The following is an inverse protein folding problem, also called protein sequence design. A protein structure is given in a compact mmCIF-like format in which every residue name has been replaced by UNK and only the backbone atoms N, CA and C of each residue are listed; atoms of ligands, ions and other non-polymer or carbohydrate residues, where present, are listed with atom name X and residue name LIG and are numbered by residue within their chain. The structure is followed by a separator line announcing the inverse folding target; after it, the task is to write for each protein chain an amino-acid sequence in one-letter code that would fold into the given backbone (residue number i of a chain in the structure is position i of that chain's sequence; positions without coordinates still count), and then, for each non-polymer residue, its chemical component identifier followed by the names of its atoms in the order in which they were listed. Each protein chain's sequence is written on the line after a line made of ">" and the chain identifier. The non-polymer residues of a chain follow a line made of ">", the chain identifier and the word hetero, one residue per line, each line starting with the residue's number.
data_IF_620590684135
#
_entry.id   IF_620590684135
#
_cell.length_a   1.000
_cell.length_b   1.000
_cell.length_c   1.000
_cell.angle_alpha   90.00
_cell.angle_beta   90.00
_cell.angle_gamma   90.00
#
_symmetry.space_group_name_H-M   'P 1'
#
loop_
_entity.id
_entity.type
_entity.pdbx_description
1 polymer ?
#
# COMPACT_ATOMS: atom_id res chain seq x y z
N UNK A 1 -14.00 14.56 -24.61
CA UNK A 1 -12.90 15.24 -23.39
C UNK A 1 -12.37 13.83 -23.20
N UNK A 2 -10.98 14.40 -22.67
CA UNK A 2 -10.45 13.42 -22.60
C UNK A 2 -10.70 13.48 -20.78
N UNK A 3 -10.95 11.97 -19.70
CA UNK A 3 -11.24 12.26 -18.75
C UNK A 3 -9.36 11.75 -17.84
N UNK A 4 -9.51 13.10 -17.76
CA UNK A 4 -7.89 13.03 -16.84
C UNK A 4 -8.12 11.93 -15.53
N UNK A 5 -7.38 10.79 -15.67
CA UNK A 5 -7.14 10.21 -14.75
C UNK A 5 -6.38 10.77 -13.91
N UNK A 6 -6.57 11.30 -12.39
CA UNK A 6 -5.79 11.73 -11.20
C UNK A 6 -5.15 10.79 -10.62
N UNK A 7 -4.25 11.05 -10.32
CA UNK A 7 -3.11 10.12 -9.90
C UNK A 7 -3.38 9.78 -8.18
N UNK A 8 -3.41 8.58 -7.90
CA UNK A 8 -3.66 7.60 -6.58
C UNK A 8 -2.74 7.37 -6.13
N UNK A 9 -3.22 6.77 -4.88
CA UNK A 9 -2.13 6.54 -3.43
C UNK A 9 -2.00 5.39 -3.30
N UNK A 10 -1.07 4.39 -3.58
CA UNK A 10 -0.92 2.73 -3.60
C UNK A 10 -0.67 2.48 -1.90
N UNK A 11 -1.60 1.98 -1.45
CA UNK A 11 -1.20 1.51 0.40
C UNK A 11 -0.99 -0.15 0.38
N UNK A 12 0.52 -0.20 0.75
CA UNK A 12 1.19 -1.68 1.04
C UNK A 12 1.09 -2.38 2.31
N UNK A 13 0.49 -3.01 3.11
CA UNK A 13 -0.06 -3.86 4.14
C UNK A 13 1.30 -4.41 4.28
N UNK A 14 2.82 -4.80 4.72
CA UNK A 14 3.54 -5.58 4.91
C UNK A 14 3.45 -6.43 5.90
N UNK A 15 3.69 -7.52 6.10
CA UNK A 15 3.58 -8.38 7.12
C UNK A 15 5.04 -9.32 7.49
N UNK A 16 5.06 -9.61 8.46
CA UNK A 16 6.02 -10.85 9.23
C UNK A 16 5.07 -12.18 7.96
N UNK A 17 5.95 -13.11 7.43
CA UNK A 17 5.28 -14.49 6.38
C UNK A 17 5.23 -15.61 7.17
N UNK A 18 6.15 -15.49 8.38
CA UNK A 18 6.44 -16.83 9.19
C UNK A 18 4.73 -17.14 9.86
N UNK A 19 4.61 -18.37 9.29
CA UNK A 19 3.00 -19.16 9.97
C UNK A 19 2.99 -19.82 11.20
N UNK A 20 2.24 -20.59 11.43
CA UNK A 20 2.48 -20.82 12.86
C UNK A 20 1.59 -20.32 13.88
N UNK A 21 0.69 -19.27 13.67
CA UNK A 21 -0.09 -18.23 14.33
C UNK A 21 0.61 -16.88 14.39
N UNK A 22 1.46 -17.08 14.08
CA UNK A 22 2.88 -15.69 13.90
C UNK A 22 1.88 -14.52 12.93
N UNK A 23 1.95 -14.97 11.49
CA UNK A 23 0.86 -14.30 10.52
C UNK A 23 -0.21 -13.64 10.82
N UNK A 24 -1.19 -15.15 11.29
CA UNK A 24 -2.43 -15.30 11.75
C UNK A 24 -2.64 -14.49 12.33
N UNK A 25 -2.26 -13.86 13.32
CA UNK A 25 -2.20 -12.82 14.72
C UNK A 25 -2.32 -11.58 14.34
N UNK A 26 -1.31 -11.16 13.05
CA UNK A 26 -1.24 -9.75 12.15
C UNK A 26 -1.73 -9.65 11.78
N UNK A 27 -2.60 -10.49 10.62
CA UNK A 27 -3.51 -10.34 9.65
C UNK A 27 -4.53 -8.60 9.53
N UNK A 28 -5.22 -8.67 10.65
CA UNK A 28 -5.97 -8.08 10.97
C UNK A 28 -5.54 -6.54 11.53
N UNK A 29 -4.51 -6.36 11.99
CA UNK A 29 -3.96 -5.45 12.56
C UNK A 29 -3.38 -4.63 11.03
N UNK A 30 -2.77 -5.48 10.62
CA UNK A 30 -1.92 -4.51 9.79
C UNK A 30 -2.68 -4.22 7.86
N UNK A 31 -3.82 -5.12 8.02
CA UNK A 31 -4.81 -4.18 7.14
C UNK A 31 -5.61 -3.16 7.62
N UNK A 32 -5.58 -3.07 8.92
CA UNK A 32 -6.32 -2.00 9.88
C UNK A 32 -5.93 -0.77 9.63
N UNK A 33 -4.30 -1.03 10.00
CA UNK A 33 -3.37 0.49 9.40
C UNK A 33 -3.40 0.29 8.54
N UNK A 34 -3.52 0.07 7.11
CA UNK A 34 -3.90 0.28 5.75
C UNK A 34 -4.98 1.22 5.55
N UNK A 35 -5.98 0.27 5.98
CA UNK A 35 -7.42 1.29 5.95
C UNK A 35 -7.58 2.44 6.57
N UNK A 36 -6.99 2.87 7.89
CA UNK A 36 -6.95 4.19 8.57
C UNK A 36 -5.92 4.67 7.77
N UNK A 37 -4.41 4.58 7.30
CA UNK A 37 -3.95 5.33 6.25
C UNK A 37 -4.77 6.06 5.10
N UNK A 38 -5.59 5.07 4.14
CA UNK A 38 -6.01 5.50 3.16
C UNK A 38 -7.45 6.38 3.68
N UNK A 39 -7.86 6.39 5.05
CA UNK A 39 -9.14 7.44 5.60
C UNK A 39 -8.92 8.66 5.71
N UNK A 40 -7.35 8.42 6.43
CA UNK A 40 -6.55 10.00 6.92
C UNK A 40 -6.18 10.53 6.00
N UNK A 41 -6.04 9.85 4.70
CA UNK A 41 -5.39 11.06 3.49
C UNK A 41 -7.06 11.17 3.24
N UNK A 42 -7.47 10.29 2.80
CA UNK A 42 -9.08 11.10 1.84
C UNK A 42 -9.81 11.81 2.71
N UNK A 43 -9.56 11.61 4.08
CA UNK A 43 -10.44 13.30 4.89
C UNK A 43 -8.98 14.25 4.95
N UNK A 44 -7.90 14.35 5.37
CA UNK A 44 -6.75 15.58 5.07
C UNK A 44 -6.33 15.97 4.05
N UNK A 45 -6.55 14.94 2.84
CA UNK A 45 -5.88 15.63 1.71
C UNK A 45 -6.78 16.15 0.66
N UNK A 46 -5.86 16.82 -0.69
CA UNK A 46 -7.04 16.70 -1.86
C UNK A 46 -5.90 16.95 -2.58
N UNK A 47 -6.13 17.02 -4.22
CA UNK A 47 -5.45 17.16 -5.13
C UNK A 47 -5.36 18.78 -5.30
N UNK A 48 -4.13 19.98 -6.05
CA UNK A 48 -4.14 20.90 -6.10
C UNK A 48 -5.96 20.91 -7.17
N UNK A 49 -6.32 20.73 -7.60
CA UNK A 49 -7.57 20.99 -8.38
C UNK A 49 -8.75 20.86 -7.32
N UNK A 50 -8.57 20.45 -6.04
CA UNK A 50 -9.71 20.40 -5.26
C UNK A 50 -9.94 19.16 -4.96
N UNK A 51 -10.13 17.62 -5.97
CA UNK A 51 -10.53 16.35 -6.09
C UNK A 51 -10.29 16.11 -5.00
N UNK A 52 -11.04 15.30 -4.15
CA UNK A 52 -10.71 14.06 -3.37
C UNK A 52 -9.15 12.76 -3.69
N UNK A 53 -8.40 12.86 -3.44
CA UNK A 53 -6.95 12.12 -2.88
C UNK A 53 -8.13 10.08 -2.99
N UNK A 54 -7.77 9.50 -3.94
CA UNK A 54 -7.93 8.35 -4.04
C UNK A 54 -7.10 7.13 -3.54
N UNK A 55 -7.42 6.21 -2.48
CA UNK A 55 -6.45 5.20 -2.21
C UNK A 55 -6.80 4.18 -3.14
N UNK A 56 -5.65 3.09 -2.96
CA UNK A 56 -5.93 1.82 -3.41
C UNK A 56 -5.04 0.78 -2.93
N UNK A 57 -5.66 -0.17 -1.76
CA UNK A 57 -5.26 -0.49 -0.79
C UNK A 57 -4.81 -2.18 -1.55
N UNK A 58 -3.32 -2.90 -1.32
CA UNK A 58 -3.11 -4.07 -1.98
C UNK A 58 -4.50 -5.13 -1.55
N UNK A 59 -4.65 -6.14 -2.44
CA UNK A 59 -5.60 -7.39 -1.94
C UNK A 59 -5.39 -7.79 -0.56
N UNK A 60 -4.10 -8.88 -0.42
CA UNK A 60 -3.32 -8.84 0.81
C UNK A 60 -2.68 -8.29 1.30
N UNK A 61 -2.07 -8.83 2.69
CA UNK A 61 -0.90 -8.45 3.31
C UNK A 61 0.17 -8.88 2.73
N UNK A 62 1.30 -8.15 2.34
CA UNK A 62 2.50 -8.33 1.71
C UNK A 62 3.31 -8.89 2.21
N UNK A 63 4.02 -10.32 2.58
CA UNK A 63 5.06 -11.03 3.36
C UNK A 63 5.89 -11.44 2.05
N UNK A 64 6.08 -11.07 0.85
CA UNK A 64 7.29 -11.56 0.20
C UNK A 64 6.96 -11.51 -1.35
N UNK A 65 7.40 -11.67 -2.63
CA UNK A 65 7.46 -11.36 -3.59
C UNK A 65 6.47 -11.78 -4.25
N UNK A 66 5.80 -12.82 -4.17
CA UNK A 66 4.71 -13.35 -4.64
C UNK A 66 3.16 -12.29 -4.47
N UNK A 67 3.49 -11.58 -3.48
CA UNK A 67 1.83 -10.74 -2.81
C UNK A 67 2.44 -9.81 -3.50
N UNK A 68 4.15 -9.18 -3.61
CA UNK A 68 4.64 -7.67 -3.75
C UNK A 68 4.56 -7.58 -5.34
N UNK A 69 4.56 -8.68 -5.92
CA UNK A 69 4.51 -8.49 -7.75
C UNK A 69 2.48 -8.65 -8.06
N UNK A 70 1.78 -9.40 -7.23
CA UNK A 70 0.63 -9.17 -7.07
C UNK A 70 -0.04 -7.24 -7.42
N UNK A 71 0.53 -6.72 -5.33
CA UNK A 71 0.30 -5.82 -5.35
C UNK A 71 1.03 -4.56 -6.73
N UNK A 72 1.66 -4.76 -7.54
CA UNK A 72 2.21 -3.90 -8.52
C UNK A 72 1.00 -4.06 -9.91
N UNK A 73 1.19 -5.41 -10.10
CA UNK A 73 -0.20 -5.27 -11.06
C UNK A 73 -1.35 -4.62 -11.06
N UNK A 74 -1.86 -4.83 -9.67
CA UNK A 74 -2.77 -3.95 -9.33
C UNK A 74 -2.52 -2.67 -9.67
N UNK A 75 -1.70 -1.85 -8.92
CA UNK A 75 -1.26 -0.53 -8.77
C UNK A 75 -1.10 -0.13 -10.09
N UNK A 76 -0.77 -0.47 -11.07
CA UNK A 76 -0.40 -0.68 -12.68
C UNK A 76 -1.50 -0.13 -12.84
N UNK A 77 -2.34 -0.92 -12.92
CA UNK A 77 -4.11 -0.68 -13.36
C UNK A 77 -4.69 0.52 -13.45
N UNK A 78 -4.13 1.07 -11.90
CA UNK A 78 -5.09 2.26 -11.01
C UNK A 78 -4.90 3.39 -11.26
N UNK A 79 -3.66 3.73 -12.29
CA UNK A 79 -3.10 5.19 -11.91
C UNK A 79 -2.15 5.23 -10.92
N UNK A 80 -1.58 4.75 -9.91
CA UNK A 80 -0.99 4.74 -8.39
C UNK A 80 0.64 5.52 -8.97
N UNK A 81 0.15 6.88 -8.79
CA UNK A 81 1.69 7.44 -8.28
C UNK A 81 2.55 7.43 -7.75
N UNK A 82 2.61 7.04 -6.64
CA UNK A 82 3.46 6.93 -5.23
C UNK A 82 2.61 5.74 -4.11
N UNK A 83 3.47 5.28 -3.31
CA UNK A 83 3.41 4.29 -2.72
C UNK A 83 3.34 4.77 -1.18
N UNK A 84 2.46 3.85 -0.39
CA UNK A 84 2.84 4.13 1.18
C UNK A 84 2.97 2.41 1.78
N UNK A 85 4.06 2.30 2.25
CA UNK A 85 4.30 0.84 2.69
C UNK A 85 4.43 1.24 4.30
N UNK A 86 2.72 -0.01 5.12
CA UNK A 86 2.82 -0.06 6.54
C UNK A 86 3.00 -1.06 7.06
N UNK A 87 3.10 -1.14 8.42
CA UNK A 87 3.71 -2.11 8.98
C UNK A 87 3.78 -2.05 10.62
N UNK A 88 2.85 -3.03 11.21
CA UNK A 88 2.84 -3.32 12.89
C UNK A 88 4.17 -3.96 13.38
N UNK A 89 4.87 -4.67 12.58
CA UNK A 89 5.78 -6.05 12.59
C UNK A 89 7.08 -6.19 12.22
N UNK A 90 7.69 -6.69 12.10
CA UNK A 90 8.96 -7.18 11.55
C UNK A 90 8.54 -7.34 9.83
N UNK A 91 9.56 -7.47 9.22
CA UNK A 91 9.29 -7.81 7.90
C UNK A 91 10.72 -8.04 6.77
N UNK A 92 10.72 -9.21 5.97
CA UNK A 92 11.82 -8.75 5.25
C UNK A 92 12.07 -7.88 4.12
N UNK A 93 12.57 -6.79 4.60
CA UNK A 93 12.40 -5.56 4.37
C UNK A 93 13.10 -5.52 1.78
N UNK A 94 13.93 -6.87 2.03
CA UNK A 94 14.29 -6.49 0.04
C UNK A 94 12.99 -7.47 -0.38
N UNK A 95 12.48 -8.48 0.23
CA UNK A 95 11.60 -9.06 -0.55
C UNK A 95 10.23 -8.82 -0.74
N UNK A 96 10.06 -7.50 0.47
CA UNK A 96 8.64 -7.12 0.28
C UNK A 96 8.61 -4.91 -0.62
N UNK A 97 10.16 -5.15 -0.97
CA UNK A 97 9.45 -3.68 -1.35
C UNK A 97 9.41 -3.57 -3.26
N UNK A 98 8.89 -2.45 -3.28
CA UNK A 98 8.73 -2.35 -4.57
C UNK A 98 10.06 -1.90 -5.60
N UNK A 99 10.12 -2.75 -6.69
CA UNK A 99 11.36 -2.25 -7.63
C UNK A 99 10.88 -1.49 -8.75
N UNK A 100 10.88 -0.08 -8.96
CA UNK A 100 10.69 0.22 -9.98
C UNK A 100 11.19 1.62 -10.31
N UNK A 101 11.99 2.45 -11.20
CA UNK A 101 13.03 3.63 -11.07
C UNK A 101 11.83 4.97 -11.25
N UNK A 102 10.78 4.82 -10.96
CA UNK A 102 9.86 5.97 -11.43
C UNK A 102 8.85 6.36 -10.08
N UNK A 103 8.63 5.36 -9.37
CA UNK A 103 7.28 6.15 -8.43
C UNK A 103 7.82 6.23 -6.80
N UNK A 104 8.02 7.54 -6.13
CA UNK A 104 8.23 7.88 -4.61
C UNK A 104 7.94 6.49 -3.54
N UNK A 105 7.99 6.09 -2.92
CA UNK A 105 7.97 5.07 -1.25
C UNK A 105 8.30 5.73 -0.63
N UNK A 106 6.98 5.60 0.27
CA UNK A 106 7.18 5.91 1.95
C UNK A 106 7.13 4.50 2.45
N UNK A 107 7.72 4.40 4.05
CA UNK A 107 7.39 3.71 4.66
C UNK A 107 7.67 3.99 6.07
N UNK A 108 6.17 3.34 6.97
CA UNK A 108 6.06 4.01 7.92
C UNK A 108 5.84 2.49 9.01
N UNK A 109 6.87 1.88 9.79
CA UNK A 109 6.84 1.31 11.15
C UNK A 109 6.70 1.49 12.18
N UNK A 110 4.85 0.94 13.27
CA UNK A 110 5.25 1.38 14.86
C UNK A 110 6.51 0.55 15.32
#
# INVERSE_FOLDING_TARGET
>A
MKKISLPKIGIRPVIDGRRMGVRESLEAQTMSMAQATAALIGEKLRHACGAQIECVIADTCIAGMAESAACEEKFSRHNVGVTITVTPCWCYGSENHRYGPAASESHLGL
#
